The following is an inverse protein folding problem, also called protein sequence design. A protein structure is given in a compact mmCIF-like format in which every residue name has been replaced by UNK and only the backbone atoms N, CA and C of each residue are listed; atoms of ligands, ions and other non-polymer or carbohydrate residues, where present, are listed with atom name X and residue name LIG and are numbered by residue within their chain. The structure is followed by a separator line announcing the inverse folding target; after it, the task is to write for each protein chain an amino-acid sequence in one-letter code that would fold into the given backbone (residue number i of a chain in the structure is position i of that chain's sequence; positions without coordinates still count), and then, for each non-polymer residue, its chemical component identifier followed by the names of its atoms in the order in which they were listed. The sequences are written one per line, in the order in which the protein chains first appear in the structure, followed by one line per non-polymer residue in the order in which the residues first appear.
data_IF_364778788243
#
_entry.id   IF_364778788243
#
_cell.length_a   1.000
_cell.length_b   1.000
_cell.length_c   1.000
_cell.angle_alpha   90.00
_cell.angle_beta   90.00
_cell.angle_gamma   90.00
#
_symmetry.space_group_name_H-M   'P 1'
#
loop_
_entity.id
_entity.type
_entity.pdbx_description
1 polymer ?
#
# COMPACT_ATOMS: atom_id res chain seq x y z
N UNK A 1 -6.05 -34.26 8.83
CA UNK A 1 -6.38 -33.64 7.62
C UNK A 1 -7.12 -32.61 7.46
N UNK A 2 -6.29 -31.23 7.87
CA UNK A 2 -7.27 -30.21 7.42
C UNK A 2 -7.78 -29.91 6.26
N UNK A 3 -8.77 -29.86 5.95
CA UNK A 3 -9.12 -29.41 4.64
C UNK A 3 -8.94 -27.79 3.71
N UNK A 4 -8.21 -28.09 2.83
CA UNK A 4 -8.61 -26.98 2.00
C UNK A 4 -9.28 -26.76 1.71
N UNK A 5 -10.10 -25.59 2.50
CA UNK A 5 -11.29 -24.92 1.23
C UNK A 5 -11.14 -23.14 1.04
N UNK A 6 -10.03 -23.63 -0.24
CA UNK A 6 -9.65 -22.34 -0.86
C UNK A 6 -10.94 -22.42 -1.60
N UNK A 7 -11.01 -20.83 -1.57
CA UNK A 7 -12.38 -20.62 -1.95
C UNK A 7 -12.77 -20.70 -3.38
N UNK A 8 -12.94 -21.41 -4.05
CA UNK A 8 -14.03 -21.10 -5.58
C UNK A 8 -13.57 -19.53 -6.78
N UNK A 9 -12.62 -19.04 -6.66
CA UNK A 9 -12.50 -17.57 -7.62
C UNK A 9 -10.95 -17.94 -8.09
N UNK A 10 -10.33 -18.63 -7.17
CA UNK A 10 -8.79 -18.14 -7.03
C UNK A 10 -8.55 -19.36 -8.29
N UNK A 11 -9.13 -20.36 -8.85
CA UNK A 11 -9.19 -21.51 -9.15
C UNK A 11 -8.68 -21.43 -11.07
N UNK A 12 -9.44 -19.68 -11.14
CA UNK A 12 -9.88 -19.50 -12.78
C UNK A 12 -8.58 -18.58 -12.47
N UNK A 13 -8.24 -17.31 -12.18
CA UNK A 13 -7.18 -16.39 -11.98
C UNK A 13 -5.92 -16.67 -11.48
N UNK A 14 -4.89 -16.40 -12.36
CA UNK A 14 -3.73 -17.27 -11.98
C UNK A 14 -2.84 -15.81 -11.67
N UNK A 15 -2.53 -15.58 -10.67
CA UNK A 15 -1.05 -14.12 -10.21
C UNK A 15 0.27 -14.78 -10.51
N UNK A 16 1.01 -13.84 -11.40
CA UNK A 16 2.52 -13.97 -12.22
C UNK A 16 3.06 -12.45 -11.98
N UNK A 17 4.34 -12.98 -12.39
CA UNK A 17 4.92 -11.66 -12.54
C UNK A 17 4.70 -10.78 -13.61
N UNK A 18 5.14 -9.31 -13.76
CA UNK A 18 4.59 -8.33 -14.33
C UNK A 18 5.30 -9.00 -15.64
N UNK A 19 4.69 -8.81 -17.13
CA UNK A 19 5.09 -9.09 -18.85
C UNK A 19 4.83 -8.35 -19.55
N UNK A 20 3.16 -7.42 -18.91
CA UNK A 20 2.87 -6.74 -19.94
C UNK A 20 3.15 -5.38 -20.14
N UNK A 21 3.97 -5.32 -21.44
CA UNK A 21 4.68 -3.76 -21.10
C UNK A 21 3.99 -2.36 -21.05
N UNK A 22 2.65 -2.36 -21.32
CA UNK A 22 1.65 -1.52 -20.84
C UNK A 22 1.72 -0.90 -19.36
N UNK A 23 2.02 -1.94 -18.27
CA UNK A 23 1.71 -2.31 -16.76
C UNK A 23 3.54 -1.88 -16.57
N UNK A 24 4.47 -2.80 -17.35
CA UNK A 24 5.55 -1.99 -16.80
C UNK A 24 5.56 -0.58 -17.28
N UNK A 25 4.83 0.01 -18.14
CA UNK A 25 5.30 1.49 -18.62
C UNK A 25 4.56 2.14 -17.61
N UNK A 26 3.36 1.70 -17.01
CA UNK A 26 2.72 1.96 -15.80
C UNK A 26 3.68 2.59 -14.66
N UNK A 27 4.34 1.52 -14.23
CA UNK A 27 5.59 1.96 -13.12
C UNK A 27 6.25 3.08 -13.35
N UNK A 28 7.16 2.54 -14.64
CA UNK A 28 8.18 3.64 -15.46
C UNK A 28 7.79 4.73 -15.13
N UNK A 29 6.50 5.44 -15.82
CA UNK A 29 6.19 6.70 -15.59
C UNK A 29 5.90 7.25 -14.34
N UNK A 30 6.04 6.31 -13.64
CA UNK A 30 6.23 6.87 -12.00
C UNK A 30 7.20 6.50 -11.10
N UNK A 31 8.61 6.30 -11.97
CA UNK A 31 9.56 5.96 -11.32
C UNK A 31 10.02 4.90 -10.50
N UNK A 32 9.29 3.91 -10.83
CA UNK A 32 9.37 3.02 -10.38
C UNK A 32 10.09 1.80 -10.93
N UNK A 33 11.07 0.45 -10.36
CA UNK A 33 12.29 -0.25 -10.90
C UNK A 33 11.29 -1.32 -10.98
N UNK A 34 11.75 -2.04 -11.84
CA UNK A 34 11.69 -3.83 -12.13
C UNK A 34 11.61 -4.06 -10.77
N UNK A 35 12.90 -4.07 -10.13
CA UNK A 35 13.40 -4.33 -8.76
C UNK A 35 12.46 -4.09 -7.71
N UNK A 36 12.63 -2.96 -7.79
CA UNK A 36 11.15 -2.43 -6.49
C UNK A 36 9.82 -3.02 -6.59
N UNK A 37 9.32 -3.51 -7.87
CA UNK A 37 8.24 -4.21 -8.40
C UNK A 37 8.12 -5.98 -7.63
N UNK A 38 9.46 -6.25 -7.94
CA UNK A 38 9.57 -7.92 -7.91
C UNK A 38 9.78 -7.95 -6.25
N UNK A 39 10.27 -7.30 -5.16
CA UNK A 39 10.63 -6.93 -3.97
C UNK A 39 9.38 -6.95 -3.18
N UNK A 40 8.55 -6.33 -4.06
CA UNK A 40 7.04 -5.80 -3.24
C UNK A 40 6.10 -6.74 -3.59
N UNK A 41 6.66 -7.94 -4.54
CA UNK A 41 5.84 -8.97 -5.26
C UNK A 41 4.69 -7.97 -5.89
N UNK A 42 4.56 -7.14 -6.51
CA UNK A 42 3.72 -6.43 -7.35
C UNK A 42 3.44 -7.05 -8.33
N UNK A 43 2.50 -7.79 -8.76
CA UNK A 43 2.01 -9.06 -10.10
C UNK A 43 0.87 -8.25 -11.05
N UNK A 44 0.46 -9.29 -12.11
CA UNK A 44 -1.02 -8.78 -12.81
C UNK A 44 -1.54 -10.29 -12.69
N UNK A 45 -2.98 -9.97 -12.94
CA UNK A 45 -3.98 -11.01 -13.25
C UNK A 45 -3.70 -11.87 -14.49
N UNK A 46 -3.76 -12.99 -14.50
CA UNK A 46 -4.31 -13.76 -15.53
C UNK A 46 -5.27 -14.30 -15.43
N UNK A 47 -6.36 -14.93 -16.42
CA UNK A 47 -7.15 -16.25 -16.64
C UNK A 47 -7.23 -17.01 -17.36
N UNK A 48 -7.92 -18.20 -17.29
CA UNK A 48 -8.05 -19.53 -18.06
C UNK A 48 -9.51 -19.42 -18.56
N UNK A 49 -9.17 -19.27 -19.63
CA UNK A 49 -10.19 -19.25 -20.95
C UNK A 49 -10.28 -20.45 -21.84
N UNK A 50 -10.97 -21.86 -21.66
CA UNK A 50 -11.30 -22.87 -22.44
C UNK A 50 -9.99 -23.52 -22.59
N UNK A 51 -8.60 -23.58 -21.66
CA UNK A 51 -7.68 -24.03 -21.10
C UNK A 51 -6.34 -22.76 -21.55
N UNK A 52 -6.61 -21.92 -22.57
CA UNK A 52 -6.01 -20.68 -22.74
C UNK A 52 -5.71 -19.72 -21.67
N UNK A 53 -4.41 -19.55 -21.27
CA UNK A 53 -3.91 -18.92 -20.59
C UNK A 53 -4.52 -16.90 -21.16
N UNK A 54 -4.77 -16.36 -20.54
CA UNK A 54 -5.30 -14.67 -20.86
C UNK A 54 -4.72 -13.78 -19.64
N UNK A 55 -3.65 -13.01 -20.28
CA UNK A 55 -3.17 -11.92 -19.81
C UNK A 55 -3.89 -10.85 -19.52
N UNK A 56 -4.56 -10.35 -18.18
CA UNK A 56 -5.03 -8.81 -18.70
C UNK A 56 -4.24 -8.13 -17.83
N UNK A 57 -4.63 -6.82 -18.02
CA UNK A 57 -3.79 -5.34 -18.08
C UNK A 57 -4.72 -4.83 -16.62
N UNK A 58 -3.98 -5.74 -15.51
CA UNK A 58 -4.75 -5.77 -14.09
C UNK A 58 -3.92 -5.69 -13.25
N UNK A 59 -2.61 -4.61 -12.22
CA UNK A 59 -2.13 -5.21 -11.33
C UNK A 59 -2.88 -5.72 -10.16
N UNK A 60 -1.78 -6.46 -9.75
CA UNK A 60 -2.36 -7.19 -8.21
C UNK A 60 -1.16 -6.66 -7.67
N UNK A 61 -2.12 -6.09 -6.46
CA UNK A 61 -0.90 -5.60 -4.99
C UNK A 61 -0.99 -6.55 -4.15
N UNK A 62 -0.18 -7.59 -3.81
CA UNK A 62 -0.10 -8.62 -3.15
C UNK A 62 0.28 -7.94 -1.54
N UNK A 63 -0.62 -8.33 -0.78
CA UNK A 63 -0.28 -8.26 1.06
C UNK A 63 -0.21 -9.66 1.08
N UNK A 64 0.89 -9.43 2.23
CA UNK A 64 1.54 -10.81 2.55
C UNK A 64 2.42 -10.65 4.03
N UNK A 65 1.73 -11.77 4.39
CA UNK A 65 2.54 -12.24 5.82
C UNK A 65 3.14 -13.01 5.95
N UNK A 66 4.39 -13.21 6.48
CA UNK A 66 5.55 -13.95 6.77
C UNK A 66 5.62 -14.85 5.27
N UNK A 67 5.87 -13.59 4.49
CA UNK A 67 6.00 -14.24 2.72
C UNK A 67 4.68 -14.63 2.39
N UNK A 68 3.68 -15.54 2.80
CA UNK A 68 2.40 -15.70 2.65
C UNK A 68 1.39 -15.15 2.02
N UNK A 69 0.97 -15.15 0.62
CA UNK A 69 -0.09 -14.44 0.18
C UNK A 69 -1.58 -14.42 1.22
N UNK A 70 -2.19 -13.24 1.57
CA UNK A 70 -3.11 -13.48 2.86
C UNK A 70 -4.53 -12.69 2.04
N UNK A 71 -4.22 -11.34 0.89
CA UNK A 71 -4.84 -10.67 0.17
C UNK A 71 -4.59 -10.40 -1.02
N UNK A 72 -5.39 -9.70 -1.48
CA UNK A 72 -5.01 -8.75 -2.85
C UNK A 72 -5.89 -7.91 -3.21
N UNK A 73 -5.20 -6.40 -3.46
CA UNK A 73 -6.12 -5.68 -4.30
C UNK A 73 -5.56 -5.74 -5.87
N UNK A 74 -6.58 -5.11 -6.38
CA UNK A 74 -6.22 -4.88 -7.66
C UNK A 74 -6.61 -3.47 -8.19
N UNK A 75 -6.06 -3.49 -9.42
CA UNK A 75 -6.46 -2.16 -10.22
C UNK A 75 -6.09 -2.54 -11.60
N UNK A 76 -7.37 -1.82 -12.26
CA UNK A 76 -7.13 -1.85 -14.13
C UNK A 76 -6.07 -0.53 -14.13
N UNK A 77 -6.41 0.02 -15.74
CA UNK A 77 -5.69 0.65 -15.72
C UNK A 77 -6.85 2.11 -16.18
N UNK A 78 -7.87 1.66 -16.08
CA UNK A 78 -8.95 2.80 -16.35
C UNK A 78 -9.27 3.09 -14.36
N UNK A 79 -7.75 2.71 -13.74
CA UNK A 79 -8.35 3.11 -12.36
C UNK A 79 -9.15 2.97 -11.40
N UNK A 80 -9.47 1.83 -11.59
CA UNK A 80 -10.82 0.86 -10.91
C UNK A 80 -10.01 0.28 -10.17
N UNK A 81 -10.60 0.10 -9.09
CA UNK A 81 -9.92 -1.11 -7.46
C UNK A 81 -11.03 -1.98 -6.86
N UNK A 82 -10.63 -2.51 -6.66
CA UNK A 82 -11.30 -4.01 -6.19
C UNK A 82 -10.40 -4.78 -4.72
N UNK A 83 -10.94 -5.62 -4.02
CA UNK A 83 -10.50 -6.15 -3.03
C UNK A 83 -10.44 -7.31 -2.94
N UNK A 84 -9.84 -8.82 -3.08
CA UNK A 84 -10.53 -9.77 -2.63
C UNK A 84 -11.63 -9.86 -1.34
N UNK A 85 -12.55 -10.33 -1.32
CA UNK A 85 -13.22 -10.94 -0.25
C UNK A 85 -13.01 -11.79 0.81
N UNK A 86 -13.35 -11.80 1.66
CA UNK A 86 -12.91 -12.23 2.98
C UNK A 86 -11.55 -12.68 3.65
N UNK A 87 -10.84 -11.80 2.93
CA UNK A 87 -9.37 -11.82 3.20
C UNK A 87 -8.71 -10.95 4.13
N UNK A 88 -8.12 -11.16 4.91
CA UNK A 88 -7.57 -10.66 6.18
C UNK A 88 -7.12 -9.11 5.82
N UNK A 89 -7.48 -8.42 6.05
CA UNK A 89 -7.16 -6.85 5.91
C UNK A 89 -6.05 -6.57 6.71
N UNK A 90 -4.74 -6.46 6.53
CA UNK A 90 -3.73 -6.02 6.98
C UNK A 90 -2.96 -4.89 6.02
N UNK A 91 -1.87 -4.26 6.61
CA UNK A 91 -0.78 -3.18 5.88
C UNK A 91 -0.32 -3.96 4.53
N UNK A 92 -0.13 -3.26 3.35
CA UNK A 92 0.73 -3.64 2.20
C UNK A 92 2.53 -3.52 2.71
N UNK A 93 3.17 -4.42 2.65
CA UNK A 93 4.48 -4.48 3.07
C UNK A 93 4.43 -4.48 4.32
N UNK A 94 3.78 -5.81 5.14
CA UNK A 94 3.83 -5.85 6.44
C UNK A 94 4.84 -6.50 6.23
N UNK A 95 5.86 -7.34 5.97
CA UNK A 95 6.77 -8.25 6.28
C UNK A 95 8.28 -7.12 6.18
N UNK A 96 7.70 -5.94 5.76
CA UNK A 96 9.33 -5.34 5.72
C UNK A 96 9.31 -4.64 7.17
N UNK A 97 8.54 -4.48 7.88
CA UNK A 97 8.71 -3.74 9.40
C UNK A 97 8.30 -5.14 10.21
N UNK A 98 8.12 -6.10 10.22
CA UNK A 98 8.47 -7.32 11.45
C UNK A 98 9.48 -6.84 12.35
N UNK A 99 10.75 -6.23 12.38
CA UNK A 99 11.70 -5.85 13.09
C UNK A 99 12.58 -4.58 13.07
N UNK A 100 11.52 -3.48 12.41
CA UNK A 100 11.38 -2.29 12.28
C UNK A 100 10.92 -1.73 13.63
N UNK A 101 12.46 -0.46 13.60
CA UNK A 101 11.66 0.23 15.29
C UNK A 101 11.62 1.65 14.78
N UNK A 102 11.55 1.90 13.31
CA UNK A 102 11.03 3.09 12.69
C UNK A 102 10.38 2.28 11.54
N UNK A 103 9.14 3.21 11.34
CA UNK A 103 8.67 2.56 10.50
C UNK A 103 8.18 4.04 9.79
N UNK A 104 7.60 3.83 8.27
CA UNK A 104 7.04 5.08 7.77
C UNK A 104 5.50 4.54 6.97
N UNK A 105 4.63 5.02 7.01
CA UNK A 105 3.02 4.70 6.64
C UNK A 105 2.59 5.75 5.83
N UNK A 106 2.26 4.89 4.59
CA UNK A 106 1.54 6.11 3.09
C UNK A 106 0.59 5.36 3.07
N UNK A 107 -0.16 6.54 2.14
CA UNK A 107 -1.57 6.11 2.24
C UNK A 107 -1.76 4.96 1.00
N UNK A 108 -0.96 5.24 -0.23
CA UNK A 108 -1.53 4.47 -1.67
C UNK A 108 0.25 3.33 -1.36
N UNK A 109 -0.20 2.03 -2.33
CA UNK A 109 0.96 1.19 -2.14
C UNK A 109 1.14 1.91 -3.47
N UNK A 110 1.44 2.79 -3.82
CA UNK A 110 2.62 3.33 -5.02
C UNK A 110 3.12 4.56 -4.16
N UNK A 111 2.67 4.96 -3.44
CA UNK A 111 3.38 5.91 -1.97
C UNK A 111 4.47 4.66 -1.59
N UNK A 112 4.11 3.66 -1.51
CA UNK A 112 5.12 2.54 -0.60
C UNK A 112 6.47 2.31 -1.46
N UNK A 113 5.92 1.84 -2.74
CA UNK A 113 6.43 1.59 -3.63
C UNK A 113 7.83 2.93 -4.14
N UNK A 114 7.46 4.36 -4.25
CA UNK A 114 8.00 5.76 -3.73
C UNK A 114 9.13 5.86 -2.92
N UNK A 115 8.68 5.55 -1.68
CA UNK A 115 9.55 5.40 -0.65
C UNK A 115 10.50 4.34 -0.97
N UNK A 116 10.34 3.54 -1.24
CA UNK A 116 11.39 2.20 -1.18
C UNK A 116 12.25 2.79 -2.55
N UNK A 117 11.86 3.25 -3.92
CA UNK A 117 12.71 3.84 -4.59
C UNK A 117 13.87 5.03 -4.02
N UNK A 118 13.45 5.69 -2.90
CA UNK A 118 14.03 6.61 -2.06
C UNK A 118 15.33 5.88 -0.85
N UNK A 119 15.36 4.88 -0.96
CA UNK A 119 16.14 3.94 0.12
C UNK A 119 15.71 3.20 0.88
N UNK A 120 13.93 3.66 1.40
CA UNK A 120 13.45 3.00 2.71
C UNK A 120 12.78 1.79 2.56
N UNK A 121 13.22 0.92 2.97
CA UNK A 121 12.45 -0.45 2.81
C UNK A 121 10.96 -1.06 4.20
N UNK A 122 11.64 0.30 5.18
CA UNK A 122 10.72 0.00 6.02
C UNK A 122 9.16 1.21 6.20
N UNK A 123 8.47 0.64 5.18
CA UNK A 123 7.51 1.19 4.50
C UNK A 123 6.20 0.86 4.33
N UNK A 124 5.23 1.16 4.75
CA UNK A 124 3.80 0.03 4.93
C UNK A 124 3.15 0.89 4.26
N UNK A 125 1.54 0.87 3.74
CA UNK A 125 0.80 1.64 3.03
C UNK A 125 -0.82 0.90 3.83
N UNK A 126 -1.55 1.87 4.15
CA UNK A 126 -2.98 1.16 4.24
C UNK A 126 -3.92 0.70 3.19
N UNK A 127 -4.83 0.14 3.96
CA UNK A 127 -5.28 -0.79 2.50
C UNK A 127 -6.41 0.19 1.91
N UNK A 128 -7.03 0.99 2.67
CA UNK A 128 -8.90 1.47 2.64
C UNK A 128 -8.71 3.08 1.64
N UNK A 129 -7.08 3.59 2.01
CA UNK A 129 -6.86 5.33 1.57
C UNK A 129 -7.71 5.92 3.00
N UNK A 130 -7.53 7.63 2.61
CA UNK A 130 -7.96 7.89 3.59
C UNK A 130 -9.72 8.36 3.94
N UNK A 131 -10.40 8.35 4.85
CA UNK A 131 -11.41 9.10 5.28
C UNK A 131 -11.63 10.30 5.26
N UNK A 132 -12.50 10.85 4.34
CA UNK A 132 -13.21 12.31 4.34
C UNK A 132 -12.88 13.01 5.89
N UNK A 133 -12.42 12.93 6.46
CA UNK A 133 -12.98 13.81 7.82
C UNK A 133 -12.35 12.90 9.37
N UNK A 134 -11.71 13.40 10.25
CA UNK A 134 -11.35 12.98 11.29
C UNK A 134 -12.82 12.57 12.15
N UNK A 135 -12.93 11.28 12.31
CA UNK A 135 -14.29 10.75 13.25
C UNK A 135 -14.12 11.88 14.83
N UNK A 136 -15.58 12.64 15.14
CA UNK A 136 -15.68 13.28 15.85
C UNK A 136 -15.92 12.59 17.22
N UNK A 137 -16.20 11.40 16.84
CA UNK A 137 -16.34 10.18 18.21
C UNK A 137 -15.28 9.59 18.73
N UNK A 138 -15.75 9.24 20.28
CA UNK A 138 -14.26 8.77 20.88
C UNK A 138 -13.67 7.47 20.17
N UNK A 139 -12.50 6.99 20.05
CA UNK A 139 -12.16 5.59 19.64
C UNK A 139 -13.28 4.26 20.24
N UNK A 140 -13.36 4.09 18.60
CA UNK A 140 -13.89 2.45 19.20
C UNK A 140 -13.40 1.67 19.63
N UNK A 141 -13.43 0.60 20.77
CA UNK A 141 -12.97 -0.79 20.95
C UNK A 141 -12.17 -1.62 19.85
N UNK A 142 -11.59 -2.06 20.15
CA UNK A 142 -10.88 -3.25 18.68
C UNK A 142 -11.91 -3.62 18.20
N UNK A 143 -12.85 -4.27 19.21
CA UNK A 143 -13.62 -5.29 18.24
C UNK A 143 -14.78 -4.33 17.19
N UNK A 144 -14.96 -3.44 17.55
CA UNK A 144 -15.72 -2.11 16.83
C UNK A 144 -15.08 -1.41 15.71
N UNK A 145 -14.03 -1.18 15.83
CA UNK A 145 -13.48 -0.64 14.59
C UNK A 145 -13.21 -1.10 13.51
N UNK A 146 -13.74 -1.14 12.90
CA UNK A 146 -14.05 -2.39 11.61
C UNK A 146 -13.45 -1.22 10.59
N UNK A 147 -13.04 0.06 10.26
CA UNK A 147 -12.35 0.80 9.13
C UNK A 147 -10.88 0.72 9.79
N UNK A 148 -10.44 0.32 10.89
CA UNK A 148 -8.67 0.61 10.68
C UNK A 148 -8.74 -0.72 11.56
N UNK A 149 -9.78 -1.78 11.51
CA UNK A 149 -9.54 -3.36 11.56
C UNK A 149 -8.17 -3.87 11.39
N UNK A 150 -7.39 -3.19 10.19
CA UNK A 150 -5.70 -3.77 9.95
C UNK A 150 -5.09 -3.39 10.39
N UNK A 151 -4.93 -1.86 11.83
CA UNK A 151 -3.95 -1.63 12.40
C UNK A 151 -4.29 -3.12 13.68
N UNK A 152 -4.81 -3.17 13.47
CA UNK A 152 -5.37 -4.89 14.94
C UNK A 152 -4.63 -5.62 14.70
N UNK A 153 -4.48 -6.11 13.31
CA UNK A 153 -4.46 -7.51 12.49
C UNK A 153 -3.04 -7.42 12.50
N UNK A 154 -2.65 -5.89 12.39
CA UNK A 154 -0.92 -5.79 12.39
C UNK A 154 -0.25 -5.45 13.93
N UNK A 155 -1.05 -5.29 14.74
CA UNK A 155 -0.62 -4.88 16.40
C UNK A 155 0.73 -5.54 16.75
N UNK A 156 1.19 -6.84 16.81
CA UNK A 156 2.34 -7.35 16.90
C UNK A 156 3.47 -6.30 15.99
N UNK A 157 3.24 -6.43 14.75
CA UNK A 157 4.54 -5.44 14.00
C UNK A 157 4.61 -3.72 14.62
N UNK A 158 3.53 -3.34 14.81
CA UNK A 158 3.03 -1.62 15.13
C UNK A 158 3.58 -1.69 16.32
N UNK A 159 3.46 -2.16 17.27
CA UNK A 159 3.73 -1.81 19.03
C UNK A 159 4.95 -2.00 18.87
N UNK A 160 6.21 -2.71 18.11
CA UNK A 160 6.94 -2.99 17.92
C UNK A 160 7.99 -1.59 17.69
N UNK A 161 7.52 -0.43 16.99
CA UNK A 161 7.91 0.52 16.14
C UNK A 161 8.04 1.40 17.59
N UNK A 162 9.14 2.19 17.81
CA UNK A 162 9.29 3.45 18.55
C UNK A 162 9.23 4.25 17.88
N UNK A 163 9.12 4.70 17.14
CA UNK A 163 9.10 5.53 15.87
C UNK A 163 8.41 5.48 14.43
N UNK A 164 7.08 5.99 14.24
CA UNK A 164 5.83 6.05 13.18
C UNK A 164 5.96 7.34 12.25
N UNK A 165 6.24 7.04 11.33
CA UNK A 165 6.47 8.09 10.53
C UNK A 165 5.17 8.45 9.28
N UNK A 166 4.13 9.40 9.69
CA UNK A 166 3.13 9.28 9.17
C UNK A 166 3.56 10.28 7.40
N UNK A 167 3.22 9.12 6.43
CA UNK A 167 4.11 9.71 4.87
C UNK A 167 2.12 9.58 4.39
N UNK A 168 1.24 10.29 4.70
CA UNK A 168 -0.07 10.78 4.12
C UNK A 168 -0.33 11.62 3.12
N UNK A 169 -1.30 11.85 1.96
CA UNK A 169 -1.20 12.64 1.35
C UNK A 169 -1.44 13.88 1.82
N UNK A 170 -0.92 15.02 1.28
CA UNK A 170 -0.44 16.60 1.69
C UNK A 170 -1.99 17.36 1.66
N UNK A 171 -3.05 16.26 1.31
CA UNK A 171 -4.25 17.33 1.26
C UNK A 171 -5.24 16.48 2.48
N UNK A 172 -6.84 17.23 2.73
CA UNK A 172 -7.35 17.32 3.72
C UNK A 172 -7.80 15.72 3.85
N UNK A 173 -8.36 14.86 2.96
CA UNK A 173 -8.45 13.65 3.38
C UNK A 173 -6.76 12.72 4.14
N UNK A 174 -5.96 13.38 3.46
CA UNK A 174 -4.73 12.71 3.77
C UNK A 174 -4.24 12.80 5.49
N UNK A 175 -4.56 14.47 5.59
CA UNK A 175 -4.32 14.68 7.04
C UNK A 175 -5.53 14.08 8.03
N UNK A 176 -6.91 13.98 7.75
CA UNK A 176 -7.42 13.16 8.52
C UNK A 176 -6.74 11.64 8.99
N UNK A 177 -6.42 10.91 7.91
CA UNK A 177 -5.75 9.26 7.73
C UNK A 177 -4.87 9.52 8.88
N UNK A 178 -3.79 10.47 8.89
CA UNK A 178 -2.75 11.08 9.38
C UNK A 178 -3.36 10.92 10.88
N UNK A 179 -4.42 11.64 11.43
CA UNK A 179 -4.35 12.03 12.48
C UNK A 179 -5.20 10.61 13.14
N UNK A 180 -6.13 10.09 12.34
CA UNK A 180 -6.95 8.90 12.95
C UNK A 180 -5.60 7.93 13.29
N UNK A 181 -4.60 7.49 12.66
CA UNK A 181 -3.37 6.89 12.28
C UNK A 181 -3.14 6.75 14.14
N UNK A 182 -2.57 8.01 14.01
CA UNK A 182 -1.79 8.87 15.63
C UNK A 182 -2.49 8.67 16.38
N UNK A 183 -4.02 9.01 16.39
CA UNK A 183 -4.68 8.66 17.80
C UNK A 183 -5.31 7.21 18.31
N UNK A 184 -4.55 5.93 17.34
CA UNK A 184 -4.49 4.64 17.78
C UNK A 184 -3.59 4.25 17.70
N UNK A 185 -2.39 5.29 16.81
CA UNK A 185 -1.06 4.36 17.02
C UNK A 185 -0.89 4.67 18.53
N UNK A 186 -0.76 6.00 18.78
CA UNK A 186 -0.42 6.60 19.83
C UNK A 186 0.18 7.80 19.38
N UNK A 187 -0.08 8.99 19.80
CA UNK A 187 0.57 10.34 18.99
C UNK A 187 1.81 11.05 19.49
N UNK A 188 2.23 10.11 20.70
CA UNK A 188 3.88 10.36 21.15
C UNK A 188 4.81 10.14 21.02
N UNK A 189 4.49 8.97 19.79
CA UNK A 189 5.47 7.99 18.92
C UNK A 189 4.99 8.08 17.25
N UNK A 190 4.41 9.47 16.56
CA UNK A 190 4.13 9.63 15.32
C UNK A 190 4.35 11.34 14.94
N UNK A 191 5.07 10.54 13.87
CA UNK A 191 5.19 12.10 13.26
C UNK A 191 5.09 12.53 11.86
N UNK A 192 4.56 13.10 11.89
CA UNK A 192 3.93 13.70 10.35
C UNK A 192 4.58 14.53 9.38
N UNK A 193 4.91 13.96 8.08
CA UNK A 193 5.70 14.53 6.68
C UNK A 193 4.74 15.78 6.60
N UNK A 194 5.85 16.67 6.44
CA UNK A 194 4.87 17.35 5.85
C UNK A 194 6.10 17.82 3.98
N UNK A 195 5.42 17.58 3.10
CA UNK A 195 5.72 17.53 1.32
C UNK A 195 6.42 18.69 1.47
N UNK A 196 7.77 18.83 0.98
CA UNK A 196 8.17 20.02 0.06
C UNK A 196 7.33 20.82 -0.75
N UNK A 197 7.55 22.24 -0.73
CA UNK A 197 7.18 23.07 -1.66
C UNK A 197 7.32 23.04 -3.21
N UNK A 198 6.43 23.13 -4.30
CA UNK A 198 6.75 23.32 -5.35
C UNK A 198 6.77 24.97 -5.61
N UNK A 199 7.41 25.18 -6.60
CA UNK A 199 7.91 26.97 -7.01
C UNK A 199 6.72 27.62 -6.96
N UNK A 200 5.42 26.93 -7.26
CA UNK A 200 4.35 28.01 -7.25
C UNK A 200 3.55 27.91 -6.25
N UNK A 201 4.30 27.86 -4.83
CA UNK A 201 3.60 27.87 -3.66
C UNK A 201 2.78 26.73 -3.29
N UNK A 202 2.04 25.68 -4.38
CA UNK A 202 1.99 24.64 -3.63
C UNK A 202 2.90 23.66 -3.17
N UNK A 203 2.17 22.42 -2.09
CA UNK A 203 2.88 21.60 -1.89
C UNK A 203 2.67 20.49 -3.16
N UNK A 204 4.28 19.19 -2.78
CA UNK A 204 3.71 17.70 -3.38
C UNK A 204 2.99 17.20 -2.58
N UNK A 205 2.10 16.37 -3.63
CA UNK A 205 0.45 15.77 -2.65
C UNK A 205 1.18 14.91 -2.18
N UNK A 206 2.38 13.57 -2.65
CA UNK A 206 2.22 12.40 -1.81
C UNK A 206 3.76 11.97 -2.41
N UNK A 207 4.53 11.04 -1.86
CA UNK A 207 5.68 10.49 -1.92
C UNK A 207 6.14 10.06 -3.35
N UNK A 208 5.03 9.78 -4.38
CA UNK A 208 5.41 9.47 -5.95
C UNK A 208 5.64 10.88 -6.68
N UNK A 209 4.67 12.01 -6.40
CA UNK A 209 5.02 13.11 -6.70
C UNK A 209 6.19 13.79 -6.77
N UNK A 210 6.95 13.62 -5.34
CA UNK A 210 8.39 13.88 -4.71
C UNK A 210 9.41 13.43 -5.92
N UNK A 211 9.17 11.47 -5.83
CA UNK A 211 10.21 11.07 -6.34
C UNK A 211 10.12 11.34 -8.10
N UNK A 212 9.13 11.48 -9.05
CA UNK A 212 8.79 12.33 -10.00
C UNK A 212 9.98 13.32 -10.30
N UNK A 213 9.40 14.18 -9.26
CA UNK A 213 9.95 15.75 -9.53
C UNK A 213 11.30 15.50 -9.67
N UNK A 214 12.40 15.01 -8.44
CA UNK A 214 13.58 14.48 -8.33
C UNK A 214 14.41 14.04 -9.37
N UNK A 215 13.72 12.75 -9.95
CA UNK A 215 14.38 12.20 -11.43
C UNK A 215 14.18 12.89 -12.56
N UNK A 216 13.20 13.96 -12.66
CA UNK A 216 13.55 14.74 -13.52
C UNK A 216 14.05 15.93 -13.63
N UNK A 217 14.71 15.91 -12.12
CA UNK A 217 15.65 16.96 -12.57
C UNK A 217 17.17 16.57 -12.42
N UNK A 218 17.30 15.14 -12.53
CA UNK A 218 18.37 14.51 -12.84
C UNK A 218 18.69 14.28 -14.28
N UNK A 219 17.79 14.46 -15.14
CA UNK A 219 17.99 13.92 -16.70
C UNK A 219 18.14 14.87 -17.29
N UNK A 220 18.44 16.03 -17.11
CA UNK A 220 19.06 17.24 -17.50
C UNK A 220 20.47 17.34 -17.50
#
# INVERSE_FOLDING_TARGET
MVANHWNSYIDKLLVFFLSLFQLITYFGERMISEKTLWRNAVMQLSGNQSGQLIIMSVIALTYRQNGRLVGCKYRSMGKRFWQEKGTEKILYGLDDIQEANEIIIVEGEVDKLSVEEAGFCNCVSVPGGAPQKVSAKELPSLDKDTAYHYLWNCKEYLDKASRIILATDGDSPGQALAEELARRLGKERCWRVSWPKKEDSSCFKDANEVCHFLYSLLVF
#
